data_IF_453861340901
#
_entry.id   IF_453861340901
#
_cell.length_a   1.000
_cell.length_b   1.000
_cell.length_c   1.000
_cell.angle_alpha   90.00
_cell.angle_beta   90.00
_cell.angle_gamma   90.00
#
_symmetry.space_group_name_H-M   'P 1'
#
loop_
_entity.id
_entity.type
_entity.pdbx_description
1 polymer ?
#
# COMPACT_ATOMS: atom_id res chain seq x y z
N UNK A 1 6.99 -60.50 17.46
CA UNK A 1 6.08 -59.71 17.24
C UNK A 1 6.53 -58.12 16.70
N UNK A 2 6.05 -57.91 15.69
CA UNK A 2 7.10 -56.41 15.27
C UNK A 2 6.09 -55.41 15.52
N UNK A 3 6.89 -54.24 16.38
CA UNK A 3 5.46 -53.52 16.26
C UNK A 3 6.61 -51.84 15.39
N UNK A 4 5.18 -51.67 14.41
CA UNK A 4 5.36 -50.72 13.94
C UNK A 4 5.11 -49.35 14.33
N UNK A 5 5.81 -48.48 14.06
CA UNK A 5 5.38 -47.33 14.80
C UNK A 5 4.79 -46.56 13.56
N UNK A 6 3.55 -46.17 13.80
CA UNK A 6 3.30 -45.41 12.65
C UNK A 6 3.38 -43.88 13.09
N UNK A 7 4.41 -42.73 12.23
CA UNK A 7 4.30 -41.61 12.39
C UNK A 7 3.08 -40.74 11.99
N UNK A 8 2.00 -40.31 12.68
CA UNK A 8 1.01 -39.62 12.21
C UNK A 8 1.42 -38.19 12.19
N UNK A 9 1.50 -37.80 10.58
CA UNK A 9 2.11 -36.70 10.45
C UNK A 9 0.62 -36.11 10.35
N UNK A 10 0.28 -34.81 10.81
CA UNK A 10 -0.86 -33.68 10.80
C UNK A 10 -0.40 -32.73 9.84
N UNK A 11 -1.13 -32.83 8.79
CA UNK A 11 -1.56 -32.16 7.55
C UNK A 11 -2.01 -30.79 7.99
N UNK A 12 -1.29 -29.94 8.38
CA UNK A 12 -2.54 -28.59 8.61
C UNK A 12 -3.02 -27.96 7.28
N UNK A 13 -4.13 -28.58 7.05
CA UNK A 13 -4.83 -27.76 5.76
C UNK A 13 -4.74 -26.32 6.35
N UNK A 14 -4.30 -25.66 5.56
CA UNK A 14 -4.29 -24.08 5.48
C UNK A 14 -5.86 -23.91 4.31
N UNK A 15 -6.64 -23.39 5.70
CA UNK A 15 -7.82 -22.37 4.90
C UNK A 15 -8.05 -21.66 3.93
N UNK A 16 -7.94 -21.43 2.81
CA UNK A 16 -7.96 -20.79 1.59
C UNK A 16 -9.39 -19.63 2.03
N UNK A 17 -9.63 -18.35 1.80
CA UNK A 17 -10.41 -17.62 2.16
C UNK A 17 -11.62 -17.33 0.82
N UNK A 18 -12.59 -17.24 1.19
CA UNK A 18 -13.34 -16.83 -0.25
C UNK A 18 -13.23 -15.18 -0.51
N UNK A 19 -12.89 -14.57 -1.62
CA UNK A 19 -12.30 -13.35 -1.88
C UNK A 19 -13.51 -12.25 -0.91
N UNK A 20 -14.56 -12.48 -0.58
CA UNK A 20 -15.50 -11.87 0.00
C UNK A 20 -14.97 -11.68 1.60
N UNK A 21 -14.17 -12.64 2.11
CA UNK A 21 -13.84 -12.28 3.33
C UNK A 21 -12.16 -11.87 3.68
N UNK A 22 -11.93 -11.45 2.59
CA UNK A 22 -10.35 -10.64 2.52
C UNK A 22 -10.55 -9.61 3.30
N UNK A 23 -10.20 -8.75 4.08
CA UNK A 23 -10.73 -7.80 4.26
C UNK A 23 -9.35 -6.77 4.49
N UNK A 24 -9.15 -5.59 3.56
CA UNK A 24 -8.36 -4.70 3.87
C UNK A 24 -8.56 -3.40 4.15
N UNK A 25 -7.06 -2.95 4.93
CA UNK A 25 -6.92 -1.13 5.06
C UNK A 25 -6.59 -0.75 4.02
N UNK A 26 -6.99 0.04 3.42
CA UNK A 26 -6.17 0.76 2.30
C UNK A 26 -6.20 2.30 2.78
N UNK A 27 -4.91 2.45 2.72
CA UNK A 27 -3.78 4.09 2.79
C UNK A 27 -3.63 4.28 1.73
N UNK A 28 -3.39 5.81 1.63
CA UNK A 28 -2.61 6.75 0.34
C UNK A 28 -2.60 7.81 1.03
N UNK A 29 -0.87 7.95 0.60
CA UNK A 29 -0.49 9.33 1.02
C UNK A 29 -0.33 10.32 0.10
N UNK A 30 -1.04 11.84 0.19
CA UNK A 30 -0.81 13.00 -0.41
C UNK A 30 0.66 13.32 -0.37
N UNK A 31 1.37 13.20 -1.62
CA UNK A 31 2.82 13.62 -1.46
C UNK A 31 3.05 15.19 -2.28
N UNK A 32 1.83 15.70 -2.91
CA UNK A 32 1.48 17.21 -3.59
C UNK A 32 0.24 17.53 -3.56
N UNK A 33 0.24 18.39 -2.33
CA UNK A 33 -1.50 18.59 -1.60
C UNK A 33 -1.78 19.63 -3.40
N UNK A 34 -1.40 19.98 -3.97
CA UNK A 34 -1.35 20.50 -5.37
C UNK A 34 -2.84 19.82 -6.11
N UNK A 35 -2.44 18.70 -6.33
CA UNK A 35 -2.18 17.89 -7.47
C UNK A 35 -3.12 16.18 -6.65
N UNK A 36 -2.68 16.18 -6.01
CA UNK A 36 -3.13 14.77 -5.22
C UNK A 36 -4.39 14.80 -4.88
N UNK A 37 -4.68 16.14 -4.18
CA UNK A 37 -6.32 16.08 -3.53
C UNK A 37 -6.94 16.61 -4.22
N UNK A 38 -6.70 16.73 -5.87
CA UNK A 38 -8.16 16.60 -6.72
C UNK A 38 -8.79 15.27 -7.37
N UNK A 39 -7.45 14.49 -7.62
CA UNK A 39 -7.14 13.01 -7.80
C UNK A 39 -7.84 12.05 -6.55
N UNK A 40 -7.71 12.33 -4.92
CA UNK A 40 -8.31 11.49 -4.21
C UNK A 40 -9.78 11.77 -4.37
N UNK A 41 -9.99 13.07 -4.25
CA UNK A 41 -11.29 13.74 -4.68
C UNK A 41 -12.18 12.85 -5.57
N UNK A 42 -11.67 12.93 -6.64
CA UNK A 42 -12.01 11.95 -7.64
C UNK A 42 -12.71 10.45 -7.65
N UNK A 43 -11.59 9.92 -7.07
CA UNK A 43 -11.85 8.50 -6.47
C UNK A 43 -13.01 8.27 -5.34
N UNK A 44 -13.09 9.10 -4.32
CA UNK A 44 -13.74 9.43 -3.31
C UNK A 44 -15.20 9.32 -3.80
N UNK A 45 -15.67 10.35 -4.65
CA UNK A 45 -16.95 10.56 -5.21
C UNK A 45 -17.67 9.27 -5.82
N UNK A 46 -16.65 8.55 -6.21
CA UNK A 46 -17.11 7.13 -7.41
C UNK A 46 -16.64 5.79 -6.15
N UNK A 47 -16.58 6.19 -4.88
CA UNK A 47 -16.32 5.03 -4.31
C UNK A 47 -15.38 4.20 -4.58
N UNK A 48 -14.40 4.27 -5.35
CA UNK A 48 -13.16 3.97 -6.10
C UNK A 48 -11.52 4.21 -5.41
N UNK A 49 -10.72 3.45 -5.83
CA UNK A 49 -9.40 3.36 -5.55
C UNK A 49 -9.79 2.77 -3.84
N UNK A 50 -8.41 3.26 -2.92
CA UNK A 50 -8.77 2.74 -1.51
C UNK A 50 -10.16 3.33 -0.59
N UNK A 51 -10.80 3.65 -1.61
CA UNK A 51 -12.64 3.73 -0.79
C UNK A 51 -13.59 3.05 -1.00
N UNK A 52 -12.88 1.92 -2.02
CA UNK A 52 -13.99 0.45 -2.07
C UNK A 52 -12.87 -0.41 -0.83
N UNK A 53 -11.95 -0.70 -0.01
CA UNK A 53 -12.03 -1.05 0.91
C UNK A 53 -12.43 -1.28 1.81
N UNK A 54 -12.41 -2.54 2.85
CA UNK A 54 -13.33 -2.05 4.81
C UNK A 54 -12.60 -1.41 4.80
N UNK A 55 -11.60 -0.52 5.37
CA UNK A 55 -11.02 0.39 5.99
C UNK A 55 -10.33 1.40 5.62
N UNK A 56 -10.25 2.69 5.75
CA UNK A 56 -9.45 3.45 4.56
C UNK A 56 -9.29 4.59 5.62
N UNK A 57 -7.64 5.01 5.39
CA UNK A 57 -7.14 6.35 5.67
C UNK A 57 -6.46 7.10 4.28
N UNK A 58 -6.94 8.46 4.61
CA UNK A 58 -5.60 9.20 3.85
C UNK A 58 -5.07 9.92 4.00
N UNK A 59 -3.88 10.40 4.10
CA UNK A 59 -2.69 11.27 4.33
C UNK A 59 -2.41 12.39 4.31
N UNK A 60 -2.55 13.34 5.20
CA UNK A 60 -1.62 14.99 4.48
C UNK A 60 -0.62 15.31 5.32
N UNK A 61 0.44 15.69 4.64
CA UNK A 61 1.33 16.59 5.61
C UNK A 61 1.21 17.87 5.93
N UNK A 62 1.30 18.67 7.46
CA UNK A 62 1.14 20.36 7.14
C UNK A 62 -0.36 20.79 7.58
N UNK A 63 -1.09 20.04 6.54
CA UNK A 63 -2.44 20.36 7.27
C UNK A 63 -3.45 19.56 6.61
N UNK A 64 -4.53 19.65 7.58
CA UNK A 64 -6.03 18.76 7.25
C UNK A 64 -6.74 19.21 6.01
N UNK A 65 -6.79 18.40 5.30
CA UNK A 65 -8.43 18.47 3.63
C UNK A 65 -9.59 17.92 3.91
N UNK A 66 -10.25 18.25 3.88
CA UNK A 66 -11.93 18.08 3.54
C UNK A 66 -11.61 17.24 2.29
N UNK A 67 -12.25 15.92 2.46
CA UNK A 67 -12.46 15.48 0.85
C UNK A 67 -13.48 15.45 0.33
N UNK A 68 -14.74 15.26 0.98
CA UNK A 68 -15.93 15.03 0.96
C UNK A 68 -17.26 14.96 1.87
N UNK A 69 -18.12 14.65 1.40
CA UNK A 69 -19.06 14.29 2.34
C UNK A 69 -19.47 12.84 1.67
N UNK A 70 -19.69 11.81 2.90
CA UNK A 70 -19.55 10.37 2.56
C UNK A 70 -20.72 10.17 2.24
N UNK A 71 -21.63 8.65 1.86
CA UNK A 71 -23.19 8.42 2.06
C UNK A 71 -23.91 9.06 2.83
N UNK A 72 -23.46 8.70 3.96
CA UNK A 72 -24.71 9.29 5.81
C UNK A 72 -24.03 10.52 5.83
N UNK A 73 -23.75 11.84 4.91
CA UNK A 73 -23.43 12.89 5.00
C UNK A 73 -22.20 13.25 5.91
N UNK A 74 -21.70 12.05 6.56
CA UNK A 74 -20.71 12.09 7.41
C UNK A 74 -19.04 12.79 6.82
N UNK A 75 -18.67 13.88 7.39
CA UNK A 75 -17.14 14.44 6.40
C UNK A 75 -16.51 13.49 6.54
N UNK A 76 -15.46 13.01 5.36
CA UNK A 76 -14.34 12.71 4.81
C UNK A 76 -12.95 13.33 4.95
N UNK A 77 -11.88 13.20 5.55
CA UNK A 77 -10.72 14.55 5.46
C UNK A 77 -10.07 13.61 5.97
N UNK A 78 -8.48 13.95 5.55
CA UNK A 78 -7.10 13.61 5.99
C UNK A 78 -6.90 13.53 7.07
N UNK A 79 -6.09 12.40 7.90
CA UNK A 79 -5.59 12.29 8.66
C UNK A 79 -3.95 13.46 8.46
N UNK A 80 -3.72 13.98 9.64
CA UNK A 80 -3.14 15.60 9.59
C UNK A 80 -1.33 14.37 9.86
N UNK A 81 -0.34 14.44 9.10
CA UNK A 81 1.48 14.25 9.36
C UNK A 81 1.57 15.90 9.57
N UNK A 82 2.29 15.38 11.11
CA UNK A 82 2.96 17.29 10.98
C UNK A 82 4.22 17.41 10.49
N UNK A 83 4.64 18.26 10.30
CA UNK A 83 5.74 18.21 8.92
C UNK A 83 6.81 18.31 9.54
N UNK A 84 7.19 17.77 8.74
CA UNK A 84 9.16 17.39 8.72
C UNK A 84 9.57 18.92 8.53
N UNK A 85 10.26 19.64 10.03
CA UNK A 85 10.74 20.56 9.95
C UNK A 85 11.03 20.93 8.77
N UNK A 86 11.36 22.64 9.36
CA UNK A 86 11.79 23.22 8.16
C UNK A 86 13.43 22.96 7.40
N UNK A 87 14.19 22.15 7.99
CA UNK A 87 15.35 21.54 7.09
C UNK A 87 14.65 20.58 6.35
N UNK A 88 13.72 19.76 6.21
CA UNK A 88 13.13 19.03 5.26
C UNK A 88 12.89 19.81 4.16
N UNK A 89 12.02 20.79 4.04
CA UNK A 89 11.35 21.42 2.86
C UNK A 89 12.71 22.12 2.30
N UNK A 90 14.12 22.52 2.84
CA UNK A 90 14.97 22.48 2.10
C UNK A 90 15.56 21.04 1.16
N UNK A 91 15.14 20.39 1.76
CA UNK A 91 15.64 18.88 0.95
C UNK A 91 14.52 18.27 0.25
N UNK A 92 13.17 19.02 0.11
CA UNK A 92 12.30 18.77 -0.62
C UNK A 92 11.98 19.71 -1.86
N UNK A 93 12.50 21.04 -1.91
CA UNK A 93 12.58 21.66 -2.79
C UNK A 93 12.99 21.38 -4.10
N UNK A 94 12.75 22.39 -5.27
CA UNK A 94 13.24 21.94 -6.63
C UNK A 94 14.44 21.76 -6.79
N UNK A 95 15.41 22.30 -5.99
CA UNK A 95 16.42 22.65 -5.92
C UNK A 95 17.85 21.41 -5.35
N UNK A 96 16.35 20.75 -4.41
CA UNK A 96 17.17 19.19 -3.88
C UNK A 96 18.06 18.34 -4.89
N UNK A 97 18.77 17.34 -4.26
CA UNK A 97 19.31 16.59 -5.53
C UNK A 97 17.68 15.34 -4.95
N UNK A 98 18.10 14.49 -6.53
CA UNK A 98 17.17 13.44 -5.83
C UNK A 98 17.21 12.46 -5.15
N UNK A 99 18.14 12.21 -4.51
CA UNK A 99 18.42 11.62 -3.09
C UNK A 99 18.45 11.97 -1.74
N UNK A 100 18.31 13.36 -1.66
CA UNK A 100 17.81 14.38 -0.16
C UNK A 100 16.13 13.99 -0.83
N UNK A 101 15.06 13.86 -2.12
CA UNK A 101 13.96 13.59 -2.15
C UNK A 101 13.55 12.45 -1.30
N UNK A 102 14.27 11.48 -1.99
CA UNK A 102 13.76 9.98 -1.45
C UNK A 102 13.64 9.83 -0.09
N UNK A 103 15.21 10.39 0.46
CA UNK A 103 14.97 10.36 2.01
C UNK A 103 13.99 11.52 2.79
N UNK A 104 13.77 12.78 2.30
CA UNK A 104 12.51 13.10 2.28
C UNK A 104 11.23 11.78 2.55
N UNK A 105 11.33 11.63 1.30
CA UNK A 105 10.10 10.67 1.16
C UNK A 105 9.95 9.72 2.21
N UNK A 106 11.07 8.64 2.70
CA UNK A 106 10.95 8.03 3.35
C UNK A 106 10.86 8.14 4.68
N UNK A 107 11.52 9.71 4.81
CA UNK A 107 11.18 9.86 6.67
C UNK A 107 9.11 10.07 6.57
N UNK A 108 8.93 10.76 5.76
CA UNK A 108 7.23 11.19 5.86
C UNK A 108 6.67 9.29 5.59
N UNK A 109 6.76 8.62 5.04
CA UNK A 109 6.20 7.05 5.41
C UNK A 109 6.47 7.05 6.45
N UNK A 110 7.82 7.07 6.81
CA UNK A 110 8.03 6.41 8.69
C UNK A 110 6.66 7.06 9.73
N UNK A 111 6.56 8.62 9.23
CA UNK A 111 5.64 8.93 10.26
C UNK A 111 3.96 8.55 9.86
N UNK A 112 4.21 8.32 8.72
CA UNK A 112 2.51 7.34 8.09
C UNK A 112 2.71 6.38 9.06
N UNK A 113 3.52 5.57 8.62
CA UNK A 113 3.27 4.03 9.52
C UNK A 113 3.16 4.14 11.18
N UNK A 114 4.07 5.37 11.46
CA UNK A 114 3.75 5.72 13.10
C UNK A 114 2.47 6.00 13.34
N UNK A 115 1.64 6.87 12.57
CA UNK A 115 0.38 6.95 12.71
C UNK A 115 -0.31 5.79 12.57
N UNK A 116 -0.20 5.01 11.42
CA UNK A 116 -1.31 3.61 11.27
C UNK A 116 -0.90 3.00 12.45
N UNK A 117 0.37 2.43 13.30
CA UNK A 117 0.75 1.77 14.23
C UNK A 117 -0.23 2.45 15.57
N UNK A 118 -0.37 3.87 16.02
CA UNK A 118 -0.61 4.97 17.01
C UNK A 118 -1.81 4.77 17.27
N UNK A 119 -2.58 4.51 15.81
CA UNK A 119 -4.09 4.91 15.78
C UNK A 119 -4.82 2.89 15.47
N UNK A 120 -4.19 2.35 15.56
CA UNK A 120 -4.38 0.84 15.38
C UNK A 120 -5.22 0.62 14.05
N UNK A 121 -4.91 1.31 13.44
CA UNK A 121 -6.21 1.12 12.11
C UNK A 121 -5.74 -0.09 10.86
N UNK A 122 -5.16 -0.79 11.16
CA UNK A 122 -4.64 -2.10 10.43
C UNK A 122 -5.57 -3.18 11.39
N UNK A 123 -5.79 -2.92 12.50
CA UNK A 123 -5.85 -4.07 13.63
C UNK A 123 -7.38 -4.73 12.97
N UNK A 124 -8.17 -4.59 12.46
CA UNK A 124 -9.64 -5.00 11.55
C UNK A 124 -9.49 -5.78 10.59
N UNK A 125 -8.07 -5.31 10.14
CA UNK A 125 -8.13 -5.91 8.71
C UNK A 125 -6.71 -6.94 8.39
N UNK A 126 -6.97 -7.89 7.51
CA UNK A 126 -6.04 -8.66 7.32
C UNK A 126 -5.03 -8.56 5.92
N UNK A 127 -4.75 -7.26 5.48
CA UNK A 127 -4.00 -6.75 4.76
C UNK A 127 -3.95 -5.28 4.59
N UNK A 128 -3.35 -4.92 5.10
CA UNK A 128 -2.65 -3.16 4.89
C UNK A 128 -1.86 -2.99 3.60
N UNK A 129 -2.83 -2.29 2.86
CA UNK A 129 -2.40 -1.99 1.41
C UNK A 129 -2.18 -0.75 1.22
N UNK A 130 -0.76 -0.07 0.63
CA UNK A 130 -0.76 1.35 0.34
C UNK A 130 -1.18 1.40 -1.38
N UNK A 131 -1.62 2.64 -1.81
CA UNK A 131 -1.95 2.96 -3.10
C UNK A 131 -1.68 3.85 -3.26
N UNK A 132 -0.61 4.74 -4.38
CA UNK A 132 -0.19 5.62 -4.35
C UNK A 132 -1.43 6.76 -5.29
N UNK A 133 -1.60 7.99 -4.96
CA UNK A 133 -2.90 8.90 -5.35
C UNK A 133 -2.91 8.62 -6.92
N UNK A 134 -1.94 8.44 -7.48
CA UNK A 134 -2.26 8.61 -9.13
C UNK A 134 -2.16 6.75 -9.56
N UNK A 135 -2.47 5.90 -8.64
CA UNK A 135 -2.67 4.65 -9.04
C UNK A 135 -4.64 4.01 -9.14
N UNK A 136 -4.78 3.97 -10.33
CA UNK A 136 -6.56 3.47 -10.43
C UNK A 136 -6.28 2.10 -9.81
N UNK A 137 -6.88 1.67 -8.78
CA UNK A 137 -7.34 0.45 -8.13
C UNK A 137 -8.20 -0.15 -8.08
N UNK A 138 -8.33 -1.33 -7.59
CA UNK A 138 -9.57 -2.47 -7.73
C UNK A 138 -9.19 -3.31 -6.67
N UNK A 139 -10.07 -3.06 -5.29
CA UNK A 139 -9.93 -3.35 -3.92
C UNK A 139 -10.61 -4.94 -4.56
N UNK A 140 -11.46 -5.56 -4.71
CA UNK A 140 -11.72 -6.85 -5.43
C UNK A 140 -11.19 -7.18 -6.13
N UNK A 141 -10.29 -7.15 -6.97
CA UNK A 141 -9.48 -7.78 -7.66
C UNK A 141 -8.29 -8.40 -6.77
N UNK A 142 -7.84 -6.98 -5.63
CA UNK A 142 -6.75 -7.50 -4.61
C UNK A 142 -7.19 -8.60 -3.80
N UNK A 143 -8.16 -8.83 -3.41
CA UNK A 143 -9.18 -9.56 -2.79
C UNK A 143 -9.50 -10.91 -3.41
N UNK A 144 -9.41 -11.04 -4.97
CA UNK A 144 -9.08 -12.23 -5.13
C UNK A 144 -8.32 -13.03 -5.46
N UNK A 145 -7.15 -12.25 -5.70
CA UNK A 145 -5.39 -12.37 -5.46
C UNK A 145 -4.83 -13.19 -4.33
N UNK A 146 -5.67 -12.27 -2.99
CA UNK A 146 -4.86 -12.68 -1.75
C UNK A 146 -5.71 -13.50 -1.08
N UNK A 147 -6.86 -14.43 -1.17
CA UNK A 147 -7.86 -15.74 -1.47
C UNK A 147 -7.00 -16.59 -0.79
N UNK A 148 -5.93 -16.65 -1.71
CA UNK A 148 -5.22 -17.88 -2.00
C UNK A 148 -3.98 -18.52 -0.54
N UNK A 149 -4.08 -17.26 0.06
CA UNK A 149 -2.65 -17.01 1.35
C UNK A 149 -3.75 -17.99 2.53
N UNK A 150 -3.53 -18.11 3.33
CA UNK A 150 -3.85 -18.42 4.88
C UNK A 150 -4.54 -17.49 5.29
N UNK A 151 -5.76 -17.69 6.03
CA UNK A 151 -6.35 -16.65 7.32
C UNK A 151 -5.46 -16.37 8.17
N UNK A 152 -4.29 -17.25 8.68
CA UNK A 152 -3.85 -17.20 9.88
C UNK A 152 -2.66 -17.24 10.17
N UNK A 153 -1.29 -16.76 10.62
CA UNK A 153 0.43 -16.93 10.53
C UNK A 153 0.91 -16.74 8.90
N UNK A 154 -0.09 -16.03 7.98
CA UNK A 154 0.67 -15.37 6.83
C UNK A 154 1.62 -14.15 7.31
N UNK A 155 2.90 -14.31 7.37
CA UNK A 155 4.08 -13.17 7.44
C UNK A 155 4.61 -12.92 5.96
N UNK A 156 4.41 -11.73 4.87
CA UNK A 156 4.46 -11.45 4.03
C UNK A 156 4.16 -10.58 3.18
N UNK A 157 4.90 -9.80 2.46
CA UNK A 157 4.23 -8.66 1.60
C UNK A 157 4.44 -9.23 0.25
N UNK A 158 4.39 -8.48 -1.05
CA UNK A 158 4.09 -9.49 -2.36
C UNK A 158 4.84 -8.11 -2.93
N UNK A 159 5.72 -8.73 -3.92
CA UNK A 159 6.51 -8.26 -4.93
C UNK A 159 5.74 -7.97 -6.33
N UNK A 160 5.73 -6.81 -6.88
CA UNK A 160 4.68 -6.24 -7.55
C UNK A 160 5.04 -5.84 -8.87
N UNK A 161 6.68 -5.57 -8.87
CA UNK A 161 7.10 -5.74 -10.30
C UNK A 161 8.18 -6.47 -10.70
N UNK A 162 8.00 -6.87 -11.96
CA UNK A 162 9.14 -8.10 -11.84
C UNK A 162 10.17 -7.64 -12.63
N UNK A 163 10.52 -6.58 -13.47
CA UNK A 163 11.40 -5.89 -13.92
C UNK A 163 12.11 -4.89 -13.16
N UNK A 164 12.92 -3.96 -12.76
CA UNK A 164 13.46 -5.30 -11.55
C UNK A 164 12.56 -5.89 -10.65
N UNK A 165 13.06 -7.31 -10.23
CA UNK A 165 11.98 -7.62 -9.32
C UNK A 165 12.03 -6.98 -8.08
N UNK A 166 10.96 -6.08 -7.58
CA UNK A 166 10.75 -5.49 -6.23
C UNK A 166 9.06 -5.61 -5.66
N UNK A 167 9.46 -4.67 -4.46
CA UNK A 167 7.88 -3.91 -4.27
C UNK A 167 8.15 -2.57 -4.99
N UNK A 168 7.22 -1.84 -4.98
CA UNK A 168 7.22 -0.49 -6.17
C UNK A 168 5.53 -0.14 -5.70
N UNK A 169 5.83 1.30 -5.37
CA UNK A 169 5.27 1.98 -4.64
C UNK A 169 4.19 2.37 -5.16
N UNK A 170 3.41 2.29 -6.17
CA UNK A 170 2.30 2.60 -6.70
C UNK A 170 0.84 1.40 -6.23
N UNK A 171 1.36 0.06 -5.52
CA UNK A 171 0.87 -0.91 -4.77
C UNK A 171 1.62 -1.63 -3.76
N UNK A 172 1.58 -1.15 -2.76
CA UNK A 172 2.50 -1.84 -1.48
C UNK A 172 1.30 -2.76 -1.02
N UNK A 173 1.21 -3.99 -0.69
CA UNK A 173 0.56 -5.01 -0.09
C UNK A 173 1.39 -5.70 0.99
N UNK A 174 0.73 -5.70 2.14
CA UNK A 174 1.55 -6.56 3.66
C UNK A 174 0.23 -7.06 4.26
N UNK A 175 0.71 -8.12 4.30
CA UNK A 175 -0.30 -9.30 5.35
C UNK A 175 -0.39 -8.72 6.97
N UNK A 176 -1.72 -8.71 7.39
CA UNK A 176 -1.23 -8.11 8.76
C UNK A 176 -0.35 -8.42 9.89
N UNK A 177 0.39 -9.69 10.19
CA UNK A 177 1.86 -9.72 10.96
C UNK A 177 2.83 -9.58 9.82
N UNK A 178 2.99 -9.47 9.14
CA UNK A 178 3.99 -8.18 8.11
C UNK A 178 4.18 -6.86 8.44
N UNK A 179 2.98 -6.48 8.63
CA UNK A 179 2.43 -4.83 9.36
C UNK A 179 2.90 -5.03 10.95
N UNK A 180 1.93 -6.03 11.38
CA UNK A 180 2.69 -5.93 13.26
C UNK A 180 4.06 -5.91 13.10
N UNK A 181 5.12 -6.66 12.35
CA UNK A 181 6.48 -6.86 12.45
C UNK A 181 7.05 -5.53 12.42
N UNK A 182 6.40 -4.54 11.30
CA UNK A 182 7.02 -3.68 10.66
C UNK A 182 6.63 -2.65 11.58
N UNK A 183 5.54 -2.69 11.88
CA UNK A 183 5.31 -1.55 12.87
C UNK A 183 6.27 -1.43 14.54
N UNK A 184 6.29 -3.10 14.54
CA UNK A 184 6.72 -2.62 16.20
C UNK A 184 8.41 -2.69 16.14
N UNK A 185 9.04 -2.33 14.92
CA UNK A 185 10.42 -2.61 14.71
C UNK A 185 11.35 -1.41 13.17
N UNK A 186 10.30 -1.33 12.65
CA UNK A 186 11.04 -0.27 11.77
C UNK A 186 11.86 0.50 12.55
N UNK A 187 12.10 1.35 13.59
CA UNK A 187 13.03 2.14 14.00
C UNK A 187 14.28 1.29 13.76
N UNK A 188 14.45 0.00 14.13
CA UNK A 188 15.77 -0.49 13.94
C UNK A 188 16.37 -0.55 12.65
N UNK A 189 15.61 -0.20 11.50
CA UNK A 189 16.02 0.19 10.03
C UNK A 189 16.18 1.54 9.88
N UNK A 190 15.82 2.37 10.94
CA UNK A 190 15.62 3.93 10.59
C UNK A 190 17.32 4.80 9.56
N UNK A 191 17.85 4.38 11.63
CA UNK A 191 19.06 4.81 11.23
C UNK A 191 20.63 4.31 10.44
N UNK A 192 19.82 2.92 9.78
CA UNK A 192 20.85 2.67 8.96
C UNK A 192 20.30 2.67 7.60
N UNK A 193 18.46 2.55 7.25
CA UNK A 193 18.52 2.71 5.28
C UNK A 193 18.22 4.38 5.41
N UNK A 194 17.88 5.47 6.07
CA UNK A 194 17.26 6.44 5.92
C UNK A 194 18.94 7.08 5.18
N UNK A 195 19.83 6.48 5.37
CA UNK A 195 21.74 7.25 5.24
C UNK A 195 21.68 6.88 3.21
N UNK A 196 21.00 5.93 3.26
CA UNK A 196 20.98 5.30 1.86
C UNK A 196 20.11 6.06 0.58
N UNK A 197 19.29 7.36 1.06
CA UNK A 197 18.85 8.05 0.19
C UNK A 197 18.02 7.08 -0.94
N UNK A 198 17.64 6.08 -0.31
CA UNK A 198 16.57 5.18 -1.48
C UNK A 198 15.01 5.69 -1.34
N UNK A 199 14.15 5.23 -2.50
CA UNK A 199 12.46 5.73 -2.58
C UNK A 199 11.82 4.78 -1.17
N UNK A 200 10.96 5.18 -1.05
CA UNK A 200 10.61 4.72 0.51
C UNK A 200 10.25 3.16 0.26
N UNK A 201 9.57 2.89 -1.23
CA UNK A 201 9.06 1.22 -1.34
C UNK A 201 9.96 0.74 -1.11
N UNK A 202 11.61 1.10 -1.44
CA UNK A 202 12.51 0.11 -1.54
C UNK A 202 12.87 0.18 -0.17
N UNK A 203 13.09 1.34 0.90
CA UNK A 203 13.11 1.63 2.30
C UNK A 203 12.24 0.60 2.82
N UNK A 204 11.06 -0.04 2.63
CA UNK A 204 9.95 -0.31 3.32
C UNK A 204 10.38 -1.59 2.80
N UNK A 205 10.46 -2.15 1.75
CA UNK A 205 10.61 -3.85 1.19
C UNK A 205 12.23 -4.32 1.98
N UNK A 206 13.03 -3.59 1.96
CA UNK A 206 14.43 -4.13 2.83
C UNK A 206 14.50 -3.95 4.38
N UNK A 207 13.54 -3.08 4.75
CA UNK A 207 13.17 -3.24 6.29
C UNK A 207 12.55 -4.91 6.37
N UNK A 208 11.36 -4.79 5.68
CA UNK A 208 10.58 -6.30 5.98
C UNK A 208 11.88 -7.08 5.94
N UNK A 209 13.18 -7.61 4.55
CA UNK A 209 13.54 -8.25 4.56
C UNK A 209 14.35 -8.31 5.72
N UNK A 210 15.10 -7.15 6.55
CA UNK A 210 16.03 -6.88 7.50
C UNK A 210 15.13 -7.83 9.03
N UNK A 211 14.00 -7.69 9.12
CA UNK A 211 12.90 -8.45 9.82
C UNK A 211 12.48 -9.60 9.75
N UNK A 212 13.01 -10.35 8.65
CA UNK A 212 13.01 -11.52 8.34
C UNK A 212 11.39 -12.33 7.88
N UNK A 213 10.63 -10.67 7.40
CA UNK A 213 9.16 -11.04 6.48
C UNK A 213 9.45 -11.80 5.58
N UNK A 214 8.74 -12.65 4.95
CA UNK A 214 8.93 -13.18 3.53
C UNK A 214 8.12 -12.58 2.57
N UNK A 215 8.46 -13.04 1.37
CA UNK A 215 7.78 -12.37 0.21
C UNK A 215 7.55 -13.25 -1.19
N UNK A 216 6.22 -12.63 -1.74
CA UNK A 216 5.98 -13.30 -2.77
C UNK A 216 5.62 -12.86 -3.90
N UNK A 217 5.60 -13.44 -4.87
CA UNK A 217 5.63 -12.90 -6.56
C UNK A 217 4.14 -12.60 -7.10
N UNK A 218 3.66 -11.15 -6.82
CA UNK A 218 2.29 -10.71 -7.37
C UNK A 218 2.73 -9.81 -8.42
N UNK A 219 3.74 -10.65 -9.40
CA UNK A 219 3.30 -9.44 -10.68
C UNK A 219 2.45 -9.29 -11.70
N UNK A 220 1.36 -10.32 -11.54
CA UNK A 220 -0.01 -10.19 -12.05
C UNK A 220 -0.54 -8.34 -11.86
N UNK A 221 -0.29 -8.42 -10.59
CA UNK A 221 -1.31 -7.23 -9.92
C UNK A 221 -1.00 -6.06 -10.54
N UNK A 222 0.33 -5.65 -10.43
CA UNK A 222 0.61 -4.37 -11.11
C UNK A 222 0.49 -4.41 -12.50
N UNK A 223 0.20 -2.84 -12.98
CA UNK A 223 0.41 -2.26 -14.12
C UNK A 223 1.08 -0.70 -14.09
N UNK A 224 2.36 -0.20 -14.34
CA UNK A 224 3.22 0.58 -14.00
C UNK A 224 4.46 1.06 -15.29
N UNK A 225 4.44 1.96 -15.96
CA UNK A 225 5.48 2.24 -16.40
C UNK A 225 6.91 2.12 -16.36
N UNK A 226 7.00 2.26 -15.34
CA UNK A 226 8.43 1.37 -14.89
C UNK A 226 8.33 0.54 -14.68
N UNK A 227 7.37 -0.39 -14.64
CA UNK A 227 7.63 -2.37 -14.39
C UNK A 227 7.58 -2.58 -15.85
N UNK A 228 5.96 -3.08 -15.72
CA UNK A 228 5.23 -3.45 -17.32
C UNK A 228 3.79 -2.49 -17.28
N UNK A 229 3.56 -1.70 -18.46
CA UNK A 229 2.49 -1.43 -18.65
C UNK A 229 1.64 -1.65 -19.22
N UNK A 230 0.62 -2.26 -19.18
CA UNK A 230 -0.81 -2.64 -19.99
C UNK A 230 -1.92 -1.70 -19.95
N UNK A 231 -3.17 -1.80 -21.01
CA UNK A 231 -3.95 -1.63 -21.28
C UNK A 231 -5.13 -1.24 -20.02
N UNK A 232 -5.88 0.11 -20.17
CA UNK A 232 -6.80 0.37 -18.90
C UNK A 232 -7.79 -1.09 -18.49
N UNK A 233 -8.05 -1.85 -20.37
CA UNK A 233 -9.24 -2.68 -20.24
C UNK A 233 -8.71 -4.12 -20.14
N UNK A 234 -7.51 -4.41 -19.32
CA UNK A 234 -6.83 -5.75 -18.74
C UNK A 234 -7.43 -5.61 -17.28
N UNK A 235 -8.44 -5.95 -17.18
CA UNK A 235 -8.90 -6.16 -15.75
C UNK A 235 -8.55 -7.54 -15.12
N UNK A 236 -7.52 -8.08 -15.34
CA UNK A 236 -6.68 -8.88 -14.23
C UNK A 236 -5.72 -7.76 -13.49
N UNK A 237 -5.53 -6.55 -13.75
CA UNK A 237 -4.85 -5.67 -12.96
C UNK A 237 -5.78 -5.19 -11.89
N UNK A 238 -5.01 -5.94 -10.37
CA UNK A 238 -5.82 -4.88 -9.25
C UNK A 238 -5.11 -3.52 -9.28
N UNK A 239 -3.46 -2.63 -9.89
CA UNK A 239 -3.59 -1.83 -9.96
C UNK A 239 -2.89 -1.37 -10.91
N UNK A 240 -3.31 -0.13 -11.70
CA UNK A 240 -2.48 0.85 -13.13
C UNK A 240 -2.11 1.92 -12.77
N UNK A 241 -0.67 2.55 -12.45
CA UNK A 241 -0.26 3.41 -11.90
C UNK A 241 -0.12 4.55 -13.05
N UNK A 242 0.66 5.90 -12.39
CA UNK A 242 0.71 6.69 -13.80
C UNK A 242 -0.58 7.86 -13.97
N UNK A 243 -1.57 7.88 -13.40
CA UNK A 243 -2.77 8.94 -13.92
C UNK A 243 -2.21 10.08 -13.32
N UNK A 244 -1.66 11.11 -13.59
CA UNK A 244 -1.10 12.26 -12.34
C UNK A 244 -2.57 13.36 -12.55
N UNK A 245 -3.31 13.30 -13.45
CA UNK A 245 -4.70 13.57 -13.29
C UNK A 245 -6.32 13.15 -13.24
N UNK A 246 -6.61 13.53 -12.58
CA UNK A 246 -8.05 13.63 -12.58
C UNK A 246 -8.89 12.70 -14.10
N UNK A 247 -8.88 13.17 -14.91
CA UNK A 247 -9.14 13.20 -15.90
C UNK A 247 -8.91 11.77 -16.92
N UNK A 248 -7.09 11.25 -16.88
CA UNK A 248 -6.98 10.24 -17.25
C UNK A 248 -7.57 9.18 -16.26
N UNK A 249 -7.21 9.44 -15.08
CA UNK A 249 -7.61 8.58 -13.82
C UNK A 249 -9.01 7.88 -14.10
N UNK A 250 -9.73 8.51 -13.85
CA UNK A 250 -11.50 8.69 -14.26
C UNK A 250 -11.56 8.11 -15.93
N UNK A 251 -11.00 8.09 -16.87
CA UNK A 251 -10.86 7.02 -18.13
C UNK A 251 -10.58 5.95 -17.97
N UNK A 252 -9.17 5.85 -17.58
CA UNK A 252 -8.90 4.53 -17.08
C UNK A 252 -9.43 3.58 -16.13
N UNK A 253 -10.33 4.29 -14.96
CA UNK A 253 -10.94 3.81 -14.05
C UNK A 253 -12.55 3.18 -15.02
N UNK A 254 -12.55 3.65 -15.49
CA UNK A 254 -14.06 3.57 -16.74
C UNK A 254 -14.20 2.66 -17.50
N UNK A 255 -12.87 2.39 -18.14
CA UNK A 255 -12.46 1.40 -18.95
C UNK A 255 -12.41 0.09 -18.71
N UNK A 256 -11.85 0.37 -17.26
CA UNK A 256 -11.97 -0.88 -16.58
C UNK A 256 -13.22 -1.64 -16.17
N UNK A 257 -13.84 -0.79 -15.33
CA UNK A 257 -15.50 -1.17 -14.52
C UNK A 257 -16.28 -1.50 -15.76
N UNK A 258 -16.38 -1.17 -16.98
CA UNK A 258 -17.00 -1.45 -17.95
C UNK A 258 -16.98 -3.18 -18.74
N UNK A 259 -16.82 -3.96 -17.98
CA UNK A 259 -15.88 -4.91 -18.63
C UNK A 259 -16.24 -6.30 -17.67
#
# INVERSE_FOLDING_TARGET
>A
ATTTTGTTSTTTTATTLPPSLVTLFCMTVLGDLGRDVELVKAQFVRHAGIFACDEHAVFAEGREVMLGLGPDSRPESTRLIPPLGNTSRRLGGSNASSDRRQRRRAELFLRVWDAVARDALHDNSRWTVKVDPDTVFFAARLRSYLGRYPSVGTNLYVLNCEEPRTLFGSLEVLSRHATEVYLGQMDTCKDKLLKLDMPEDRFLSQCLDELGVGHVNGFSLLSDRRCKQVSCTDTSKAALGGFRDDNSWVQCWGKSVLR
#
